data_IF_966831966929
#
_entry.id   IF_966831966929
#
_cell.length_a   1.000
_cell.length_b   1.000
_cell.length_c   1.000
_cell.angle_alpha   90.00
_cell.angle_beta   90.00
_cell.angle_gamma   90.00
#
_symmetry.space_group_name_H-M   'P 1'
#
loop_
_entity.id
_entity.type
_entity.pdbx_description
1 polymer ?
#
# COMPACT_ATOMS: atom_id res chain seq x y z
N UNK A 1 -30.78 4.26 -30.08
CA UNK A 1 -30.87 4.54 -28.85
C UNK A 1 -29.43 4.50 -27.79
N UNK A 2 -28.65 5.55 -27.50
CA UNK A 2 -27.70 5.44 -27.16
C UNK A 2 -28.10 5.40 -25.23
N UNK A 3 -27.00 4.33 -25.09
CA UNK A 3 -27.05 4.48 -23.32
C UNK A 3 -27.03 5.70 -22.52
N UNK A 4 -27.94 6.23 -21.83
CA UNK A 4 -27.30 7.21 -21.12
C UNK A 4 -26.70 6.29 -19.81
N UNK A 5 -25.65 6.65 -19.85
CA UNK A 5 -24.79 6.37 -17.86
C UNK A 5 -25.33 7.44 -17.20
N UNK A 6 -25.91 6.56 -16.14
CA UNK A 6 -26.28 8.31 -14.91
C UNK A 6 -25.52 7.09 -13.53
N UNK A 7 -24.81 8.01 -13.21
CA UNK A 7 -24.20 7.63 -11.74
C UNK A 7 -25.03 8.28 -10.88
N UNK A 8 -25.11 7.80 -9.45
CA UNK A 8 -25.56 8.13 -8.47
C UNK A 8 -24.61 7.90 -7.54
N UNK A 9 -24.78 8.48 -6.15
CA UNK A 9 -23.76 8.62 -5.09
C UNK A 9 -24.43 7.93 -4.16
N UNK A 10 -24.37 6.81 -3.03
CA UNK A 10 -24.78 6.34 -2.58
C UNK A 10 -24.59 7.47 -1.10
N UNK A 11 -25.49 7.77 -0.22
CA UNK A 11 -25.49 8.83 0.99
C UNK A 11 -25.29 8.22 2.04
N UNK A 12 -26.19 7.23 2.10
CA UNK A 12 -26.80 6.04 3.19
C UNK A 12 -27.81 5.17 2.77
N UNK A 13 -28.33 4.58 4.34
CA UNK A 13 -29.42 3.87 3.51
C UNK A 13 -30.04 3.14 5.33
N UNK A 14 -31.33 3.15 4.87
CA UNK A 14 -32.25 2.62 6.23
C UNK A 14 -32.81 1.07 5.93
N UNK A 15 -31.75 0.36 6.90
CA UNK A 15 -32.70 -0.95 6.36
C UNK A 15 -33.78 -1.67 7.10
N UNK A 16 -34.44 -0.89 7.95
CA UNK A 16 -35.30 -1.55 8.38
C UNK A 16 -36.71 -1.19 7.50
N UNK A 17 -36.24 -0.33 7.28
CA UNK A 17 -37.32 0.12 5.77
C UNK A 17 -37.02 -0.23 4.58
N UNK A 18 -35.90 -0.85 4.06
CA UNK A 18 -35.32 -0.95 2.88
C UNK A 18 -35.10 -0.46 2.10
N UNK A 19 -34.60 1.26 2.38
CA UNK A 19 -34.48 1.91 1.65
C UNK A 19 -33.05 2.50 1.32
N UNK A 20 -32.73 2.67 0.02
CA UNK A 20 -31.08 3.73 -0.39
C UNK A 20 -31.48 4.71 -0.76
N UNK A 21 -30.55 5.53 -0.02
CA UNK A 21 -30.42 7.40 0.31
C UNK A 21 -29.69 7.37 -1.22
N UNK A 22 -29.57 8.37 -2.20
CA UNK A 22 -29.04 8.79 -3.11
C UNK A 22 -29.17 10.23 -3.21
N UNK A 23 -27.81 10.76 -3.92
CA UNK A 23 -27.79 11.74 -4.37
C UNK A 23 -27.51 11.87 -6.11
N UNK A 24 -28.50 11.86 -6.36
CA UNK A 24 -28.63 11.64 -8.51
C UNK A 24 -28.63 12.84 -9.25
N UNK A 25 -28.08 13.62 -9.94
CA UNK A 25 -28.37 14.48 -10.71
C UNK A 25 -28.78 16.39 -9.72
N UNK A 26 -30.07 16.63 -9.86
CA UNK A 26 -30.16 17.83 -9.16
C UNK A 26 -31.08 17.43 -7.68
N UNK A 27 -30.98 16.14 -7.59
CA UNK A 27 -31.71 15.29 -6.50
C UNK A 27 -30.71 14.92 -5.18
N UNK A 28 -31.04 16.27 -4.47
CA UNK A 28 -30.07 16.05 -2.98
C UNK A 28 -30.07 14.51 -2.15
N UNK A 29 -31.43 13.99 -2.33
CA UNK A 29 -31.79 13.23 -1.40
C UNK A 29 -32.76 12.60 -2.19
N UNK A 30 -32.56 11.38 -3.25
CA UNK A 30 -33.30 10.48 -3.40
C UNK A 30 -33.39 9.54 -2.68
N UNK A 31 -35.05 8.62 -2.39
CA UNK A 31 -34.94 7.70 -1.61
C UNK A 31 -35.65 6.57 -2.13
N UNK A 32 -34.86 5.45 -2.69
CA UNK A 32 -35.71 4.60 -3.34
C UNK A 32 -35.88 3.26 -2.55
N UNK A 33 -36.28 1.90 -3.02
CA UNK A 33 -36.64 0.57 -2.24
C UNK A 33 -35.27 0.42 -2.43
N UNK A 34 -34.61 -0.35 -1.96
CA UNK A 34 -33.35 -1.69 -2.10
C UNK A 34 -33.87 -2.53 -3.20
N UNK A 35 -35.00 -2.80 -3.61
CA UNK A 35 -35.04 -3.50 -4.82
C UNK A 35 -34.72 -3.20 -5.71
N UNK A 36 -35.54 -1.94 -5.76
CA UNK A 36 -35.40 -1.03 -7.04
C UNK A 36 -33.91 -0.44 -7.70
N UNK A 37 -32.99 -0.16 -6.46
CA UNK A 37 -31.67 -0.13 -6.75
C UNK A 37 -30.96 -1.43 -6.97
N UNK A 38 -31.11 -2.06 -7.02
CA UNK A 38 -30.41 -3.46 -7.19
C UNK A 38 -31.05 -3.76 -8.28
N UNK A 39 -32.48 -3.58 -8.86
CA UNK A 39 -32.22 -3.88 -10.31
C UNK A 39 -31.98 -3.11 -11.40
N UNK A 40 -31.43 -1.94 -10.93
CA UNK A 40 -31.09 -0.59 -11.73
C UNK A 40 -29.07 -0.96 -11.47
N UNK A 41 -28.91 -1.60 -10.48
CA UNK A 41 -28.01 -1.51 -10.13
C UNK A 41 -27.09 -2.85 -11.12
N UNK A 42 -27.93 -4.05 -11.11
CA UNK A 42 -27.77 -5.21 -11.90
C UNK A 42 -27.50 -4.76 -13.14
N UNK A 43 -28.02 -4.04 -13.81
CA UNK A 43 -28.13 -3.46 -15.21
C UNK A 43 -26.14 -2.77 -15.51
N UNK A 44 -25.59 -2.81 -14.28
CA UNK A 44 -24.26 -2.13 -14.94
C UNK A 44 -23.64 -3.40 -13.71
N UNK A 45 -23.79 -4.06 -14.14
CA UNK A 45 -22.71 -5.55 -13.48
C UNK A 45 -22.55 -5.20 -11.85
N UNK A 46 -23.27 -4.19 -11.47
CA UNK A 46 -22.87 -4.06 -9.75
C UNK A 46 -21.73 -3.44 -9.72
N UNK A 47 -21.75 -2.90 -10.84
CA UNK A 47 -20.03 -1.89 -10.76
C UNK A 47 -20.55 -0.65 -9.79
N UNK A 48 -19.91 -0.47 -8.98
CA UNK A 48 -19.38 0.44 -7.69
C UNK A 48 -18.19 1.82 -7.91
N UNK A 49 -17.69 2.51 -7.28
CA UNK A 49 -16.63 3.01 -6.93
C UNK A 49 -16.80 3.48 -5.01
N UNK A 50 -16.02 2.87 -4.71
CA UNK A 50 -15.50 3.01 -3.09
C UNK A 50 -14.87 4.34 -3.00
N UNK A 51 -15.10 5.25 -2.10
CA UNK A 51 -14.39 6.64 -2.31
C UNK A 51 -14.18 6.35 -0.89
N UNK A 52 -13.08 6.53 -0.08
CA UNK A 52 -12.57 6.66 1.21
C UNK A 52 -10.87 7.03 1.92
N UNK A 53 -11.08 7.84 2.97
CA UNK A 53 -9.62 8.12 3.25
C UNK A 53 -8.62 7.04 3.44
N UNK A 54 -7.45 7.21 2.65
CA UNK A 54 -6.59 6.52 2.43
C UNK A 54 -6.23 5.56 4.01
N UNK A 55 -6.46 6.26 5.23
CA UNK A 55 -6.38 5.49 6.35
C UNK A 55 -7.43 4.37 6.71
N UNK A 56 -8.78 4.06 5.56
CA UNK A 56 -9.60 3.50 5.49
C UNK A 56 -9.22 2.17 4.49
N UNK A 57 -9.93 1.32 5.33
CA UNK A 57 -9.74 -0.24 4.05
C UNK A 57 -11.44 -0.70 4.27
N UNK A 58 -11.86 -0.06 3.29
CA UNK A 58 -13.04 -0.79 2.75
C UNK A 58 -13.35 -2.35 3.29
N UNK A 59 -14.80 -2.20 4.14
CA UNK A 59 -14.91 -3.76 4.33
C UNK A 59 -15.18 -4.70 3.36
N UNK A 60 -15.46 -3.99 1.81
CA UNK A 60 -15.44 -4.91 0.51
C UNK A 60 -14.37 -4.79 -0.26
N UNK A 61 -13.02 -4.10 0.38
CA UNK A 61 -11.78 -4.18 -0.57
C UNK A 61 -11.33 -5.35 -0.22
N UNK A 62 -10.91 -6.31 -1.28
CA UNK A 62 -9.84 -7.25 -1.77
C UNK A 62 -8.43 -6.69 -1.21
N UNK A 63 -6.85 -7.18 -0.85
CA UNK A 63 -6.13 -6.86 -0.70
C UNK A 63 -5.58 -6.57 -1.92
N UNK A 64 -5.82 -7.53 -3.14
CA UNK A 64 -4.95 -6.69 -4.51
C UNK A 64 -5.89 -5.35 -4.56
N UNK A 65 -7.13 -5.22 -4.60
CA UNK A 65 -7.73 -4.13 -5.41
C UNK A 65 -7.21 -2.52 -4.31
N UNK A 66 -7.11 -2.78 -2.67
CA UNK A 66 -6.46 -1.77 -1.85
C UNK A 66 -4.39 -1.76 -1.95
N UNK A 67 -4.01 -2.48 -2.62
CA UNK A 67 -2.42 -2.47 -2.44
C UNK A 67 -2.76 -1.84 -4.17
N UNK A 68 -3.11 -1.94 -5.13
CA UNK A 68 -3.22 -1.27 -6.34
C UNK A 68 -3.91 0.05 -5.99
N UNK A 69 -4.66 0.44 -5.40
CA UNK A 69 -4.92 2.26 -4.75
C UNK A 69 -3.33 2.64 -4.26
N UNK A 70 -2.62 2.02 -3.22
CA UNK A 70 -1.83 2.21 -2.44
C UNK A 70 -0.52 2.62 -3.36
N UNK A 71 -0.83 1.85 -4.43
CA UNK A 71 0.66 1.72 -5.23
C UNK A 71 0.67 2.99 -6.07
N UNK A 72 -1.00 3.33 -6.72
CA UNK A 72 -1.14 4.70 -7.54
C UNK A 72 -0.29 6.00 -6.56
N UNK A 73 -0.88 6.04 -4.68
CA UNK A 73 -0.57 6.80 -4.21
C UNK A 73 1.19 7.20 -4.40
N UNK A 74 1.83 6.09 -4.43
CA UNK A 74 3.37 6.05 -3.93
C UNK A 74 4.13 6.49 -5.86
N UNK A 75 3.31 6.31 -6.93
CA UNK A 75 4.04 7.00 -8.28
C UNK A 75 3.47 8.22 -8.29
N UNK A 76 2.18 8.50 -8.07
CA UNK A 76 2.40 10.63 -8.10
C UNK A 76 2.73 11.15 -6.89
N UNK A 77 3.54 10.39 -6.25
CA UNK A 77 4.82 11.00 -5.13
C UNK A 77 3.58 11.50 -4.31
N UNK A 78 2.68 10.54 -3.32
CA UNK A 78 2.22 11.50 -2.18
C UNK A 78 2.00 10.35 -1.24
N UNK A 79 3.70 10.33 -0.62
CA UNK A 79 4.07 9.47 0.33
C UNK A 79 3.53 9.50 1.67
N UNK A 80 2.85 10.37 2.12
CA UNK A 80 2.18 10.60 3.07
C UNK A 80 0.50 10.20 3.29
N UNK A 81 -0.04 9.69 1.74
CA UNK A 81 -1.68 9.30 1.79
C UNK A 81 -1.09 7.55 1.33
N UNK A 82 0.29 7.60 0.75
CA UNK A 82 0.40 6.07 0.71
C UNK A 82 1.04 5.60 2.22
N UNK A 83 1.81 6.06 2.95
CA UNK A 83 1.96 5.82 4.19
C UNK A 83 0.85 5.50 5.54
N UNK A 84 -0.39 6.34 4.78
CA UNK A 84 -1.47 6.17 5.69
C UNK A 84 -2.48 4.82 5.21
N UNK A 85 -2.42 4.76 3.73
CA UNK A 85 -2.97 3.52 3.28
C UNK A 85 -2.35 2.07 3.64
N UNK A 86 -1.00 2.22 3.55
CA UNK A 86 -0.18 0.66 4.40
C UNK A 86 0.17 0.68 5.36
N UNK A 87 -0.11 1.98 6.40
CA UNK A 87 -0.90 1.61 7.55
C UNK A 87 -1.81 1.06 7.92
N UNK A 88 -2.97 1.55 7.42
CA UNK A 88 -4.39 1.14 7.36
C UNK A 88 -4.03 -0.72 6.70
N UNK A 89 -3.46 -1.08 5.63
CA UNK A 89 -3.49 -2.43 5.19
C UNK A 89 -2.84 -3.50 6.28
N UNK A 90 -1.79 -3.16 7.01
CA UNK A 90 -0.88 -3.79 8.42
C UNK A 90 -1.97 -3.83 9.56
N UNK A 91 -3.27 -2.91 9.28
CA UNK A 91 -4.01 -3.41 10.61
C UNK A 91 -4.61 -4.29 10.34
N UNK A 92 -5.27 -4.49 9.31
CA UNK A 92 -6.29 -5.75 8.30
C UNK A 92 -5.71 -6.71 8.15
N UNK A 93 -3.79 -6.53 7.14
CA UNK A 93 -3.26 -7.49 7.07
C UNK A 93 -1.95 -7.86 7.66
N UNK A 94 -1.64 -8.06 9.07
CA UNK A 94 -0.55 -7.57 9.80
C UNK A 94 0.35 -8.52 8.98
N UNK A 95 1.77 -8.58 8.69
CA UNK A 95 2.94 -9.27 8.62
C UNK A 95 2.26 -9.10 6.77
N UNK A 96 1.82 -8.15 5.69
CA UNK A 96 2.12 -8.28 4.81
C UNK A 96 3.04 -7.79 3.92
N UNK A 97 3.54 -8.61 3.01
CA UNK A 97 5.06 -8.55 2.46
C UNK A 97 5.29 -6.85 1.79
N UNK A 98 4.32 -6.87 0.97
CA UNK A 98 3.64 -5.56 0.16
C UNK A 98 3.42 -4.26 1.15
N UNK A 99 2.64 -4.48 2.06
CA UNK A 99 2.42 -3.33 3.16
C UNK A 99 3.96 -3.22 3.69
N UNK A 100 4.08 -3.71 4.43
CA UNK A 100 5.48 -3.62 5.09
C UNK A 100 6.78 -3.23 4.23
N UNK A 101 6.99 -3.36 2.84
CA UNK A 101 8.22 -2.53 2.08
C UNK A 101 7.05 -1.27 1.43
N UNK A 102 6.24 -1.15 0.77
CA UNK A 102 5.21 -0.21 0.95
C UNK A 102 5.31 1.30 1.91
N UNK A 103 5.05 1.14 3.29
CA UNK A 103 5.02 1.51 4.60
C UNK A 103 6.55 2.36 4.78
N UNK A 104 7.66 0.88 4.57
CA UNK A 104 8.98 1.40 4.52
C UNK A 104 9.25 2.37 3.56
N UNK A 105 8.97 2.12 2.37
CA UNK A 105 9.61 3.11 1.50
C UNK A 105 8.46 4.78 1.44
N UNK A 106 7.74 4.45 1.72
CA UNK A 106 6.81 5.54 2.31
C UNK A 106 7.29 7.00 3.41
N UNK A 107 7.80 5.88 4.58
CA UNK A 107 8.42 6.21 5.62
C UNK A 107 10.01 6.91 5.38
N UNK A 108 10.93 6.47 4.39
CA UNK A 108 12.04 6.82 3.94
C UNK A 108 11.98 7.80 2.91
N UNK A 109 11.03 7.75 2.00
CA UNK A 109 10.89 9.02 1.26
C UNK A 109 9.91 10.52 2.05
N UNK A 110 9.21 9.96 3.43
CA UNK A 110 8.85 11.29 4.44
C UNK A 110 10.46 11.73 5.12
N UNK A 111 11.61 10.86 4.76
CA UNK A 111 12.61 11.10 5.93
C UNK A 111 12.45 10.89 7.18
N UNK A 112 11.54 9.57 7.46
CA UNK A 112 11.39 8.91 8.42
C UNK A 112 12.14 7.33 8.99
N UNK A 113 13.58 7.49 8.69
CA UNK A 113 14.09 6.77 8.65
C UNK A 113 14.08 5.89 9.91
N UNK A 114 13.77 6.29 11.38
CA UNK A 114 13.62 5.07 12.12
C UNK A 114 12.28 4.05 12.00
N UNK A 115 11.51 4.54 11.17
CA UNK A 115 9.68 4.31 10.66
C UNK A 115 9.75 3.06 9.67
N UNK A 116 10.82 3.49 9.03
CA UNK A 116 11.54 2.69 7.90
C UNK A 116 12.18 1.81 8.13
N UNK A 117 12.96 1.56 8.62
CA UNK A 117 13.85 0.75 9.29
C UNK A 117 13.09 -0.63 10.17
N UNK A 118 12.32 0.63 11.00
CA UNK A 118 11.18 -0.50 12.02
C UNK A 118 10.58 -1.79 10.37
N UNK A 119 10.10 -0.79 9.57
CA UNK A 119 8.87 -1.71 8.85
C UNK A 119 9.86 -2.53 7.86
N UNK A 120 11.07 -2.73 8.11
CA UNK A 120 11.84 -3.41 6.86
C UNK A 120 12.89 -4.47 8.05
N UNK A 121 12.64 -4.16 8.93
CA UNK A 121 12.85 -5.51 10.06
C UNK A 121 11.51 -6.24 10.06
N UNK A 122 10.44 -5.83 10.09
CA UNK A 122 9.86 -6.61 10.28
C UNK A 122 8.97 -7.00 9.39
N UNK A 123 9.37 -7.03 8.14
CA UNK A 123 9.67 -7.47 6.37
C UNK A 123 10.56 -8.51 6.24
N UNK A 124 11.91 -8.49 6.83
CA UNK A 124 12.87 -9.09 7.12
C UNK A 124 12.23 -10.57 8.13
N UNK A 125 11.91 -10.35 9.09
CA UNK A 125 11.45 -11.26 10.20
C UNK A 125 10.57 -12.20 10.00
N UNK A 126 9.18 -11.76 9.11
CA UNK A 126 7.92 -11.83 8.58
C UNK A 126 8.33 -12.90 7.70
N UNK A 127 9.36 -12.22 6.62
CA UNK A 127 9.54 -12.93 5.38
C UNK A 127 11.50 -13.20 5.10
N UNK A 128 11.77 -14.21 5.89
CA UNK A 128 13.43 -13.67 5.89
C UNK A 128 13.73 -14.55 4.12
N UNK A 129 13.04 -14.95 3.52
CA UNK A 129 13.20 -14.98 1.82
C UNK A 129 12.96 -13.94 1.33
N UNK A 130 12.66 -12.84 1.76
CA UNK A 130 12.65 -11.64 1.38
C UNK A 130 13.71 -10.78 0.96
N UNK A 131 14.26 -10.79 -0.51
CA UNK A 131 15.44 -9.83 -0.78
C UNK A 131 15.41 -8.65 -0.96
N UNK A 132 13.87 -8.30 -1.40
CA UNK A 132 13.82 -6.59 -1.33
C UNK A 132 13.73 -5.97 0.11
N UNK A 133 13.51 -6.73 1.01
CA UNK A 133 13.09 -6.50 2.56
C UNK A 133 14.73 -6.48 3.22
N UNK A 134 15.32 -7.49 2.72
CA UNK A 134 16.66 -7.28 3.36
C UNK A 134 17.33 -5.80 2.74
N UNK A 135 17.34 -6.37 1.49
CA UNK A 135 18.02 -4.71 0.57
C UNK A 135 17.46 -3.74 0.89
N UNK A 136 16.12 -3.72 1.29
CA UNK A 136 15.88 -1.93 1.82
C UNK A 136 16.35 -1.65 2.85
N UNK A 137 16.63 -2.65 4.08
CA UNK A 137 16.63 -2.79 5.20
C UNK A 137 18.00 -2.24 5.70
N UNK A 138 19.03 -2.98 4.20
CA UNK A 138 20.18 -2.10 4.66
C UNK A 138 20.64 -1.24 3.74
N UNK A 139 20.11 -0.64 2.98
CA UNK A 139 20.19 0.78 1.99
C UNK A 139 19.42 1.83 3.58
N UNK A 140 18.29 1.56 4.18
CA UNK A 140 18.30 2.65 5.33
C UNK A 140 19.25 2.79 6.53
N UNK A 141 20.20 1.51 6.83
CA UNK A 141 20.46 1.25 7.45
C UNK A 141 22.12 1.68 7.03
N UNK A 142 22.07 2.21 5.80
CA UNK A 142 23.19 2.63 5.43
C UNK A 142 23.47 4.49 5.69
N UNK A 143 21.99 5.35 5.54
CA UNK A 143 21.51 6.43 5.79
C UNK A 143 21.47 6.70 7.44
N UNK A 144 21.76 5.41 8.23
CA UNK A 144 21.46 6.12 9.33
C UNK A 144 22.99 5.62 9.59
N UNK A 145 23.98 5.79 8.75
CA UNK A 145 25.25 5.13 9.10
C UNK A 145 25.77 3.79 10.20
N UNK A 146 24.70 3.24 9.80
CA UNK A 146 24.86 1.53 10.90
C UNK A 146 25.50 0.80 9.58
N UNK A 147 26.94 0.93 9.16
CA UNK A 147 27.05 0.44 8.07
C UNK A 147 27.47 -1.40 8.37
N UNK A 148 27.91 -1.59 9.71
CA UNK A 148 28.03 -2.86 9.87
C UNK A 148 27.08 -3.98 9.98
N UNK A 149 26.11 -3.26 10.45
CA UNK A 149 24.69 -3.78 10.14
C UNK A 149 23.85 -3.90 8.60
N UNK A 150 24.36 -2.74 8.08
CA UNK A 150 24.04 -2.91 6.29
C UNK A 150 24.51 -4.08 5.55
N UNK A 151 25.83 -4.29 6.14
CA UNK A 151 26.40 -5.03 5.37
C UNK A 151 25.91 -6.24 5.45
N UNK A 152 25.96 -7.03 6.72
CA UNK A 152 24.83 -7.85 7.11
C UNK A 152 23.72 -8.13 6.49
N UNK A 153 23.06 -6.74 6.44
CA UNK A 153 21.78 -7.47 5.87
C UNK A 153 21.70 -7.05 4.20
N UNK A 154 22.80 -6.40 3.14
CA UNK A 154 23.08 -6.55 2.19
C UNK A 154 23.51 -8.15 1.92
N UNK A 155 24.07 -8.41 2.97
CA UNK A 155 25.25 -9.52 2.48
C UNK A 155 24.01 -10.79 2.65
N UNK A 156 22.78 -10.97 3.48
CA UNK A 156 21.68 -11.76 3.78
C UNK A 156 20.39 -11.76 2.20
N UNK A 157 20.30 -10.32 1.48
CA UNK A 157 19.43 -10.09 0.38
C UNK A 157 20.29 -10.78 -1.07
N UNK A 158 21.68 -10.64 -0.73
CA UNK A 158 22.93 -10.87 -1.87
C UNK A 158 23.00 -12.64 -2.41
N UNK A 159 22.42 -12.97 -0.84
CA UNK A 159 22.96 -14.65 -0.61
C UNK A 159 21.78 -15.39 -1.12
N UNK A 160 20.40 -14.60 -1.63
CA UNK A 160 19.18 -15.21 -1.87
C UNK A 160 18.73 -15.46 -3.29
N UNK A 161 18.56 -16.44 -3.87
CA UNK A 161 18.11 -16.67 -5.09
C UNK A 161 16.54 -16.48 -5.49
N UNK A 162 16.25 -15.18 -6.48
CA UNK A 162 15.34 -14.89 -6.87
C UNK A 162 15.15 -13.14 -7.60
N UNK A 163 14.19 -12.91 -7.72
CA UNK A 163 13.72 -11.47 -8.71
C UNK A 163 14.69 -10.67 -7.48
N UNK A 164 15.37 -9.63 -8.48
CA UNK A 164 15.68 -8.73 -7.41
C UNK A 164 17.37 -8.62 -6.58
N UNK A 165 17.70 -10.02 -7.22
CA UNK A 165 19.45 -10.36 -6.81
C UNK A 165 20.10 -9.67 -6.93
N UNK A 166 20.32 -9.13 -8.92
CA UNK A 166 21.64 -8.60 -9.33
C UNK A 166 21.25 -7.12 -8.43
N UNK A 167 20.11 -6.41 -8.37
CA UNK A 167 20.42 -5.33 -7.55
C UNK A 167 20.55 -5.38 -6.05
N UNK A 168 20.58 -6.66 -5.81
CA UNK A 168 21.02 -6.66 -4.02
C UNK A 168 22.27 -6.65 -4.22
N UNK A 169 23.14 -8.10 -4.98
CA UNK A 169 24.67 -7.61 -5.42
C UNK A 169 25.72 -6.20 -5.72
N UNK A 170 24.56 -5.16 -6.24
CA UNK A 170 24.83 -4.17 -6.38
C UNK A 170 24.94 -3.02 -5.31
N UNK A 171 24.30 -3.31 -4.68
CA UNK A 171 23.77 -2.54 -2.76
C UNK A 171 25.02 -3.28 -2.02
N UNK A 172 25.27 -4.33 -1.91
CA UNK A 172 26.15 -5.23 -1.26
C UNK A 172 27.49 -4.22 -1.96
N UNK A 173 27.81 -4.22 -3.03
CA UNK A 173 29.46 -4.10 -3.44
C UNK A 173 29.04 -2.36 -3.13
N UNK A 174 28.11 -1.64 -3.27
CA UNK A 174 28.45 -0.12 -2.56
C UNK A 174 28.90 -0.04 -1.60
N UNK A 175 27.91 -0.47 -0.59
CA UNK A 175 27.92 -0.73 1.12
C UNK A 175 29.45 -0.97 1.66
N UNK A 176 30.05 -2.58 0.41
CA UNK A 176 31.81 -2.64 0.86
C UNK A 176 32.67 -1.98 0.77
N UNK A 177 32.29 -1.00 -0.60
CA UNK A 177 32.91 0.20 -1.02
C UNK A 177 33.13 1.45 -0.27
N UNK A 178 31.99 1.49 0.35
CA UNK A 178 31.87 2.88 0.99
C UNK A 178 32.45 2.27 2.72
N UNK A 179 32.47 1.36 3.20
CA UNK A 179 33.32 0.76 4.28
C UNK A 179 34.74 1.28 4.30
N UNK A 180 35.05 0.36 3.13
CA UNK A 180 36.78 0.53 2.19
C UNK A 180 37.14 2.30 2.85
N UNK A 181 36.59 2.93 2.01
CA UNK A 181 36.67 4.63 2.19
C UNK A 181 36.79 5.24 3.03
N UNK A 182 35.93 4.62 4.09
CA UNK A 182 36.14 5.37 5.38
C UNK A 182 37.08 4.57 6.30
N UNK A 183 37.61 3.78 5.59
CA UNK A 183 38.88 3.32 6.89
C UNK A 183 40.18 3.77 6.03
N UNK A 184 40.10 4.53 4.74
CA UNK A 184 41.20 4.86 4.92
C UNK A 184 40.94 6.97 5.40
#
# INVERSE_FOLDING_TARGET
>A
WYPAWHYAVVVGYDLPRENIILRSGKERRQVLALTTFEHTWKRSNYWAIVVVPPSEVPKTATRESFFASALEMEKIRQPALAEAAYGAALQRWPNDLAALIGAGNSRYALRNLSGSEQAFRQATESHPTSIIGWNNLAEVLVELDRLPEALTASERAASLDGPNQAAAQETLTAIRKKIADRNK
#
